data_IF_745127966354
#
_entry.id   IF_745127966354
#
_cell.length_a   1.000
_cell.length_b   1.000
_cell.length_c   1.000
_cell.angle_alpha   90.00
_cell.angle_beta   90.00
_cell.angle_gamma   90.00
#
_symmetry.space_group_name_H-M   'P 1'
#
loop_
_entity.id
_entity.type
_entity.pdbx_description
1 polymer ?
#
# COMPACT_ATOMS: atom_id res chain seq x y z
N UNK A 1 -0.27 32.27 3.59
CA UNK A 1 -0.90 32.71 2.31
C UNK A 1 -1.85 31.92 1.89
N UNK A 2 -2.99 31.98 1.19
CA UNK A 2 -4.23 31.41 0.26
C UNK A 2 -4.49 31.62 -0.93
N UNK A 3 -4.03 30.41 -1.87
CA UNK A 3 -4.18 30.14 -3.32
C UNK A 3 -5.54 29.62 -3.87
N UNK A 4 -6.25 30.20 -4.78
CA UNK A 4 -7.63 29.59 -4.68
C UNK A 4 -8.17 29.76 -6.18
N UNK A 5 -8.29 28.43 -6.50
CA UNK A 5 -8.85 28.50 -8.19
C UNK A 5 -10.44 27.27 -7.86
N UNK A 6 -10.93 27.62 -8.96
CA UNK A 6 -12.51 27.41 -9.30
C UNK A 6 -12.55 26.83 -10.57
N UNK A 7 -12.81 25.51 -10.97
CA UNK A 7 -13.51 24.94 -11.89
C UNK A 7 -15.37 25.27 -12.00
N UNK A 8 -16.06 26.00 -12.80
CA UNK A 8 -17.08 25.92 -13.10
C UNK A 8 -17.89 25.54 -13.77
N UNK A 9 -19.24 25.18 -13.98
CA UNK A 9 -19.73 24.39 -14.13
C UNK A 9 -19.81 22.82 -14.74
N UNK A 10 -19.10 22.46 -14.05
CA UNK A 10 -18.94 21.19 -13.86
C UNK A 10 -19.83 20.28 -14.66
N UNK A 11 -19.63 19.13 -15.47
CA UNK A 11 -20.48 18.13 -16.07
C UNK A 11 -20.61 16.92 -15.07
N UNK A 12 -20.78 17.25 -13.75
CA UNK A 12 -20.63 15.84 -12.95
C UNK A 12 -21.92 16.30 -11.68
N UNK A 13 -22.17 15.66 -10.78
CA UNK A 13 -23.11 15.69 -9.86
C UNK A 13 -22.61 16.22 -8.44
N UNK A 14 -22.51 17.19 -8.02
CA UNK A 14 -21.55 17.46 -6.28
C UNK A 14 -21.42 16.82 -6.07
N UNK A 15 -22.44 15.80 -5.02
CA UNK A 15 -22.17 14.53 -4.49
C UNK A 15 -21.11 13.53 -4.59
N UNK A 16 -21.24 12.98 -6.16
CA UNK A 16 -20.26 12.23 -6.92
C UNK A 16 -18.39 12.75 -6.57
N UNK A 17 -18.36 14.10 -6.73
CA UNK A 17 -17.05 14.88 -6.59
C UNK A 17 -17.03 15.09 -4.92
N UNK A 18 -17.67 15.52 -3.89
CA UNK A 18 -17.90 15.55 -2.74
C UNK A 18 -16.62 14.49 -2.12
N UNK A 19 -16.69 13.06 -2.87
CA UNK A 19 -16.40 11.64 -2.14
C UNK A 19 -14.52 12.04 -2.55
N UNK A 20 -14.45 12.25 -3.96
CA UNK A 20 -12.71 12.42 -4.00
C UNK A 20 -12.20 13.86 -3.37
N UNK A 21 -13.19 14.99 -3.37
CA UNK A 21 -12.85 16.18 -2.32
C UNK A 21 -12.38 15.98 -1.12
N UNK A 22 -12.51 14.99 -0.07
CA UNK A 22 -12.94 14.76 0.88
C UNK A 22 -10.97 13.77 1.23
N UNK A 23 -10.91 13.19 -0.23
CA UNK A 23 -9.85 11.66 -0.05
C UNK A 23 -8.32 12.87 -0.46
N UNK A 24 -8.48 14.47 -0.85
CA UNK A 24 -7.41 15.31 -1.60
C UNK A 24 -7.12 16.26 -0.19
N UNK A 25 -8.34 16.31 0.63
CA UNK A 25 -8.43 17.29 1.65
C UNK A 25 -7.41 17.60 2.50
N UNK A 26 -5.96 17.99 2.87
CA UNK A 26 -5.71 17.85 3.87
C UNK A 26 -4.16 17.52 3.80
N UNK A 27 -3.98 16.95 2.36
CA UNK A 27 -3.24 16.34 2.11
C UNK A 27 -2.03 17.18 1.66
N UNK A 28 -0.63 16.73 1.26
CA UNK A 28 0.29 17.98 0.42
C UNK A 28 -0.19 17.66 -1.17
N UNK A 29 0.16 18.78 -1.87
CA UNK A 29 -0.30 18.95 -3.28
C UNK A 29 0.46 17.56 -4.13
N UNK A 30 1.69 16.84 -3.65
CA UNK A 30 2.22 15.80 -4.35
C UNK A 30 1.19 14.52 -4.25
N UNK A 31 1.13 14.17 -2.76
CA UNK A 31 -0.22 13.13 -3.07
C UNK A 31 -1.13 13.42 -3.40
N UNK A 32 -1.70 14.28 -3.16
CA UNK A 32 -2.85 14.69 -3.75
C UNK A 32 -3.29 14.31 -4.93
N UNK A 33 -2.01 15.33 -6.04
CA UNK A 33 -1.92 14.88 -7.73
C UNK A 33 -1.97 13.12 -7.82
N UNK A 34 -0.98 12.45 -7.07
CA UNK A 34 -0.69 11.35 -7.12
C UNK A 34 -2.30 10.49 -6.87
N UNK A 35 -2.87 10.50 -5.85
CA UNK A 35 -4.56 9.97 -6.02
C UNK A 35 -5.68 10.30 -7.02
N UNK A 36 -5.23 12.06 -7.37
CA UNK A 36 -6.23 12.40 -8.31
C UNK A 36 -5.49 11.87 -9.51
N UNK A 37 -4.54 11.58 -10.24
CA UNK A 37 -3.73 10.79 -11.28
C UNK A 37 -4.58 9.05 -11.10
N UNK A 38 -4.12 8.39 -10.25
CA UNK A 38 -4.60 6.78 -10.39
C UNK A 38 -6.20 6.82 -9.81
N UNK A 39 -6.64 7.58 -9.62
CA UNK A 39 -8.30 7.16 -9.32
C UNK A 39 -9.36 7.00 -10.70
N UNK A 40 -10.26 6.67 -10.78
CA UNK A 40 -10.55 5.88 -11.99
C UNK A 40 -11.58 6.58 -12.18
N UNK A 41 -11.77 8.20 -11.79
CA UNK A 41 -13.41 8.72 -11.67
C UNK A 41 -13.15 10.11 -12.10
N UNK A 42 -14.04 10.18 -13.50
CA UNK A 42 -14.26 11.48 -13.55
C UNK A 42 -13.95 13.15 -13.22
N UNK A 43 -14.29 12.96 -11.42
CA UNK A 43 -13.81 13.92 -10.96
C UNK A 43 -12.60 14.09 -10.32
N UNK A 44 -12.02 13.09 -10.28
CA UNK A 44 -10.50 13.16 -10.14
C UNK A 44 -9.66 13.76 -11.54
N UNK A 45 -10.15 14.02 -12.80
CA UNK A 45 -9.76 14.16 -13.90
C UNK A 45 -10.02 15.68 -13.93
N UNK A 46 -11.22 16.14 -13.33
CA UNK A 46 -11.41 17.63 -12.86
C UNK A 46 -10.62 18.21 -11.82
N UNK A 47 -10.56 17.46 -10.69
CA UNK A 47 -9.56 17.81 -9.43
C UNK A 47 -8.17 18.23 -10.40
N UNK A 48 -7.62 17.17 -10.70
CA UNK A 48 -6.43 17.36 -11.43
C UNK A 48 -6.00 18.48 -12.35
N UNK A 49 -7.10 18.83 -13.18
CA UNK A 49 -6.94 20.36 -14.01
C UNK A 49 -7.27 21.37 -12.62
N UNK A 50 -7.75 21.24 -12.16
CA UNK A 50 -8.26 22.68 -11.35
C UNK A 50 -7.05 22.81 -10.40
N UNK A 51 -6.56 21.35 -9.71
CA UNK A 51 -4.96 21.80 -8.91
C UNK A 51 -3.99 22.46 -9.65
N UNK A 52 -4.11 22.14 -10.93
CA UNK A 52 -2.67 22.59 -12.45
C UNK A 52 -3.01 23.77 -12.50
N UNK A 53 -3.97 24.72 -12.74
CA UNK A 53 -3.91 25.85 -12.48
C UNK A 53 -3.98 26.31 -11.03
N UNK A 54 -4.34 26.08 -9.96
CA UNK A 54 -3.80 26.78 -9.37
C UNK A 54 -2.17 26.41 -8.49
N UNK A 55 -1.82 25.66 -8.69
CA UNK A 55 -0.02 25.58 -8.84
C UNK A 55 0.67 26.57 -9.89
N UNK A 56 -0.12 27.01 -11.17
CA UNK A 56 0.25 27.94 -11.90
C UNK A 56 -0.27 29.76 -11.74
N UNK A 57 -1.21 29.94 -11.00
CA UNK A 57 -1.70 30.86 -10.49
C UNK A 57 -0.75 31.14 -9.27
N UNK A 58 -0.03 29.56 -7.98
CA UNK A 58 0.75 29.91 -7.11
C UNK A 58 1.86 30.50 -7.18
N UNK A 59 2.73 29.70 -8.13
CA UNK A 59 3.99 29.99 -9.30
C UNK A 59 4.30 31.54 -9.80
N UNK A 60 3.30 31.87 -10.86
CA UNK A 60 3.14 32.66 -11.37
C UNK A 60 2.74 34.24 -10.75
N UNK A 61 1.71 34.35 -9.81
CA UNK A 61 0.79 35.21 -9.36
C UNK A 61 1.93 35.98 -7.95
N UNK A 62 1.84 34.53 -6.78
CA UNK A 62 2.40 34.53 -5.63
C UNK A 62 3.76 34.24 -5.49
N UNK A 63 4.50 33.85 -6.59
CA UNK A 63 5.73 33.60 -6.43
C UNK A 63 5.89 32.54 -5.34
N UNK A 64 5.40 31.57 -5.69
CA UNK A 64 5.20 30.49 -3.55
C UNK A 64 5.79 28.95 -4.49
N UNK A 65 6.58 28.56 -3.60
CA UNK A 65 7.16 27.54 -3.96
C UNK A 65 6.08 25.94 -4.15
N UNK A 66 5.94 25.41 -5.08
CA UNK A 66 5.25 24.17 -5.16
C UNK A 66 5.47 23.12 -4.28
N UNK A 67 6.54 22.89 -3.63
CA UNK A 67 7.49 21.84 -2.71
C UNK A 67 6.58 22.46 -0.95
N UNK A 68 6.18 22.99 -0.52
CA UNK A 68 5.59 22.91 0.55
C UNK A 68 4.01 23.58 0.73
N UNK A 69 3.13 23.17 -0.55
CA UNK A 69 1.80 23.59 -0.65
C UNK A 69 1.00 22.15 -0.10
N UNK A 70 -0.38 22.76 0.45
CA UNK A 70 -1.13 21.50 0.62
C UNK A 70 -2.38 22.04 0.60
N UNK A 71 -3.34 21.59 0.63
CA UNK A 71 -4.84 20.89 -0.07
C UNK A 71 -5.36 21.47 1.54
N UNK A 72 -5.45 22.73 1.65
CA UNK A 72 -6.23 23.37 2.82
C UNK A 72 -7.57 23.44 2.49
N UNK A 73 -8.49 23.55 1.66
CA UNK A 73 -9.82 23.00 1.47
C UNK A 73 -9.84 22.25 -0.20
N UNK A 74 -10.88 21.27 -0.21
CA UNK A 74 -11.55 21.00 -1.44
C UNK A 74 -12.97 21.04 -1.33
N UNK A 75 -13.51 22.13 -1.93
CA UNK A 75 -15.19 22.52 -1.61
C UNK A 75 -15.75 22.07 -3.25
N UNK A 76 -16.57 21.43 -3.01
CA UNK A 76 -17.94 21.48 -4.32
C UNK A 76 -19.41 21.85 -4.11
N UNK A 77 -19.75 22.64 -4.67
CA UNK A 77 -20.94 23.55 -4.55
C UNK A 77 -22.18 23.01 -5.52
N UNK A 78 -23.30 23.01 -5.19
CA UNK A 78 -24.21 22.86 -6.56
C UNK A 78 -23.77 23.46 -7.80
N UNK A 79 -24.42 23.36 -8.98
CA UNK A 79 -24.25 24.12 -10.11
C UNK A 79 -25.99 24.15 -10.69
N UNK A 80 -25.92 25.38 -11.46
CA UNK A 80 -27.43 24.98 -12.48
C UNK A 80 -27.80 23.55 -12.73
N UNK A 81 -28.53 23.19 -12.52
CA UNK A 81 -29.18 21.61 -12.73
C UNK A 81 -30.24 21.83 -13.92
N UNK A 82 -29.67 21.04 -15.48
CA UNK A 82 -30.81 21.51 -16.28
C UNK A 82 -31.79 20.03 -16.09
N UNK A 83 -33.32 20.19 -16.10
CA UNK A 83 -34.34 19.91 -16.53
C UNK A 83 -34.04 19.29 -18.04
N UNK A 84 -34.86 17.63 -18.00
CA UNK A 84 -35.19 17.13 -18.99
C UNK A 84 -36.04 16.35 -18.59
N UNK A 85 -36.61 16.00 -19.19
CA UNK A 85 -37.98 14.30 -19.12
C UNK A 85 -37.14 13.19 -19.71
N UNK A 86 -37.74 11.99 -18.92
CA UNK A 86 -38.11 10.69 -20.06
C UNK A 86 -39.35 10.18 -19.92
N UNK A 87 -39.56 9.18 -20.87
CA UNK A 87 -41.07 9.17 -21.06
C UNK A 87 -41.07 7.47 -20.25
N UNK A 88 -42.43 7.66 -19.59
CA UNK A 88 -42.79 6.35 -18.76
C UNK A 88 -43.66 5.56 -19.63
N UNK A 89 -43.92 4.04 -18.82
CA UNK A 89 -45.28 3.76 -19.13
C UNK A 89 -46.61 4.19 -18.81
N UNK A 90 -47.52 4.27 -19.39
CA UNK A 90 -49.27 4.88 -19.24
C UNK A 90 -49.08 6.48 -19.50
N UNK A 91 -48.27 6.56 -19.95
CA UNK A 91 -48.08 8.00 -20.79
C UNK A 91 -47.29 8.96 -19.84
N UNK A 92 -46.63 8.44 -18.75
CA UNK A 92 -46.23 9.46 -18.09
C UNK A 92 -44.94 9.67 -18.10
N UNK A 93 -44.81 10.95 -17.56
CA UNK A 93 -43.44 12.03 -17.32
C UNK A 93 -42.86 11.64 -16.61
N UNK A 94 -41.42 11.28 -15.94
CA UNK A 94 -40.37 11.26 -15.31
C UNK A 94 -39.37 12.27 -15.26
N UNK A 95 -39.24 12.83 -14.48
CA UNK A 95 -37.73 13.74 -14.39
C UNK A 95 -36.71 13.75 -14.23
N UNK A 96 -35.61 13.97 -15.02
CA UNK A 96 -34.29 14.11 -15.39
C UNK A 96 -33.55 15.27 -14.93
N UNK A 97 -32.88 15.23 -13.66
CA UNK A 97 -32.00 16.14 -13.58
C UNK A 97 -30.51 16.08 -13.69
N UNK A 98 -29.78 16.42 -14.73
CA UNK A 98 -28.53 16.80 -15.50
C UNK A 98 -27.86 17.96 -14.46
N UNK A 99 -27.83 17.23 -13.34
CA UNK A 99 -26.84 18.50 -12.51
C UNK A 99 -25.63 18.74 -12.90
N UNK A 100 -25.09 20.34 -12.29
CA UNK A 100 -23.75 20.15 -12.59
C UNK A 100 -22.93 20.66 -11.24
N UNK A 101 -21.95 20.79 -11.23
CA UNK A 101 -21.41 21.74 -9.93
C UNK A 101 -20.44 22.68 -9.76
N UNK A 102 -20.23 23.38 -9.38
CA UNK A 102 -18.53 24.29 -9.01
C UNK A 102 -17.43 23.63 -7.84
N UNK A 103 -16.23 23.85 -8.55
CA UNK A 103 -15.56 22.88 -7.60
C UNK A 103 -14.53 23.93 -7.49
N UNK A 104 -14.37 24.31 -5.61
CA UNK A 104 -13.35 24.95 -5.67
C UNK A 104 -12.23 24.65 -4.88
N UNK A 105 -10.91 24.50 -4.96
CA UNK A 105 -9.33 24.45 -4.19
C UNK A 105 -8.56 25.67 -3.68
N UNK A 106 -8.09 25.50 -2.60
CA UNK A 106 -7.73 26.56 -1.69
C UNK A 106 -6.66 25.70 -1.51
N UNK A 107 -5.08 26.19 -2.22
CA UNK A 107 -3.86 25.18 -1.54
C UNK A 107 -3.48 26.75 -0.64
N UNK A 108 -2.28 26.16 0.09
CA UNK A 108 -1.88 26.65 0.92
C UNK A 108 -0.36 26.45 1.62
N UNK A 109 0.83 27.54 2.27
CA UNK A 109 2.29 26.97 2.78
C UNK A 109 2.26 27.53 4.33
N UNK A 110 0.54 27.95 4.70
CA UNK A 110 0.15 27.80 6.48
C UNK A 110 0.28 26.28 6.94
N UNK A 111 1.43 25.95 7.24
CA UNK A 111 1.40 24.14 7.55
C UNK A 111 0.65 23.83 9.63
N UNK A 112 -0.62 23.46 8.54
CA UNK A 112 -1.70 23.78 10.03
C UNK A 112 -2.21 22.16 10.55
N UNK A 113 -0.87 21.59 10.85
CA UNK A 113 -1.30 20.05 11.33
C UNK A 113 -3.40 19.79 11.61
N UNK A 114 -3.85 19.01 12.03
CA UNK A 114 -5.25 19.04 12.19
C UNK A 114 -4.70 18.16 13.62
N UNK A 115 -4.12 19.62 14.86
CA UNK A 115 -4.22 18.78 15.89
C UNK A 115 -5.88 18.23 16.68
N UNK A 116 -5.55 17.68 17.33
CA UNK A 116 -6.88 17.16 18.58
C UNK A 116 -7.53 16.45 17.77
N UNK A 117 -7.09 15.54 16.33
CA UNK A 117 -7.86 13.96 16.73
C UNK A 117 -6.98 12.17 17.32
N UNK A 118 -6.20 12.97 18.42
CA UNK A 118 -6.25 11.80 19.34
C UNK A 118 -7.73 11.26 19.70
N UNK A 119 -7.87 10.11 19.63
CA UNK A 119 -8.78 9.83 20.24
C UNK A 119 -9.31 9.47 21.40
N UNK A 120 -9.74 10.26 22.53
CA UNK A 120 -9.97 10.49 23.60
C UNK A 120 -10.89 8.85 23.97
N UNK A 121 -9.88 7.89 25.04
CA UNK A 121 -10.13 6.43 25.13
C UNK A 121 -11.28 6.93 26.76
N UNK A 122 -12.47 5.79 26.86
CA UNK A 122 -13.20 5.29 28.06
C UNK A 122 -14.13 6.91 28.97
N UNK A 123 -15.19 6.46 29.77
CA UNK A 123 -15.45 5.34 30.00
C UNK A 123 -16.25 4.09 29.47
N UNK A 124 -16.21 3.20 30.30
CA UNK A 124 -17.27 2.42 29.96
C UNK A 124 -18.77 2.17 31.14
N UNK A 125 -20.12 1.98 30.65
CA UNK A 125 -21.08 1.33 31.29
C UNK A 125 -21.94 0.72 30.22
N UNK A 126 -22.40 -0.63 30.41
CA UNK A 126 -22.82 -0.63 31.49
C UNK A 126 -22.63 -2.44 31.23
N UNK A 127 -22.02 -3.18 32.16
CA UNK A 127 -21.90 -4.97 32.09
C UNK A 127 -23.37 -5.25 32.51
N UNK A 128 -24.84 -5.53 32.06
CA UNK A 128 -25.66 -6.74 32.62
C UNK A 128 -26.43 -7.26 31.63
N UNK A 129 -26.11 -8.74 31.21
CA UNK A 129 -27.64 -9.74 31.53
C UNK A 129 -26.91 -10.90 31.25
N UNK A 130 -27.52 -11.96 31.73
CA UNK A 130 -27.13 -12.84 32.68
C UNK A 130 -27.41 -13.93 31.53
N UNK A 131 -26.46 -15.34 31.08
CA UNK A 131 -26.20 -16.65 31.32
C UNK A 131 -27.62 -17.10 31.76
N UNK A 132 -28.16 -17.97 30.48
CA UNK A 132 -28.51 -19.35 31.06
C UNK A 132 -28.09 -20.40 29.72
N UNK A 133 -27.43 -21.54 30.17
CA UNK A 133 -26.83 -22.97 29.32
C UNK A 133 -26.72 -23.20 28.22
N UNK A 134 -25.83 -23.61 27.80
CA UNK A 134 -25.17 -25.19 28.38
C UNK A 134 -25.60 -26.19 27.97
N UNK A 135 -25.23 -27.28 27.03
CA UNK A 135 -25.25 -28.61 26.84
C UNK A 135 -23.78 -29.38 25.76
N UNK A 136 -23.41 -30.23 26.00
CA UNK A 136 -22.07 -30.66 25.51
C UNK A 136 -22.29 -32.33 26.10
N UNK A 137 -21.22 -33.02 25.50
CA UNK A 137 -20.41 -33.33 24.09
C UNK A 137 -20.62 -34.57 23.22
N UNK A 138 -19.75 -34.80 22.38
CA UNK A 138 -19.42 -36.27 21.72
C UNK A 138 -19.55 -36.40 20.15
N UNK A 139 -18.79 -37.07 19.57
CA UNK A 139 -17.87 -37.52 19.62
C UNK A 139 -16.94 -37.89 18.13
N UNK A 140 -15.41 -38.69 18.05
CA UNK A 140 -14.79 -38.77 17.24
C UNK A 140 -15.18 -39.23 16.01
N UNK A 141 -14.56 -39.31 14.58
CA UNK A 141 -14.36 -39.92 13.90
C UNK A 141 -13.04 -39.70 13.16
N UNK A 142 -12.20 -40.50 12.87
CA UNK A 142 -10.64 -40.17 12.08
C UNK A 142 -11.01 -41.36 10.64
N UNK A 143 -9.93 -40.87 9.60
CA UNK A 143 -9.22 -42.15 9.04
C UNK A 143 -7.99 -41.66 8.56
N UNK A 144 -7.12 -42.54 8.11
CA UNK A 144 -5.77 -42.40 7.77
C UNK A 144 -4.81 -43.53 7.11
N UNK A 145 -4.56 -43.73 5.65
CA UNK A 145 -3.64 -44.63 5.34
C UNK A 145 -2.93 -43.78 4.78
N UNK A 146 -1.51 -43.84 5.26
CA UNK A 146 -0.33 -45.13 4.63
C UNK A 146 0.11 -44.75 2.94
N UNK A 147 1.56 -44.83 3.09
CA UNK A 147 2.73 -44.90 3.63
C UNK A 147 3.09 -46.31 2.94
N UNK A 148 4.47 -46.20 2.13
CA UNK A 148 5.31 -47.25 1.96
C UNK A 148 6.64 -46.84 2.33
N UNK A 149 7.59 -47.88 2.62
CA UNK A 149 9.34 -47.54 2.95
C UNK A 149 10.30 -48.10 2.21
N UNK A 150 11.53 -47.72 2.39
CA UNK A 150 12.71 -47.63 2.01
C UNK A 150 13.25 -49.26 2.10
N UNK A 151 14.60 -49.69 1.70
CA UNK A 151 16.17 -49.42 2.57
C UNK A 151 16.85 -48.80 1.72
N UNK A 152 17.94 -47.72 2.09
CA UNK A 152 19.26 -48.07 3.01
C UNK A 152 20.34 -49.17 2.71
N UNK A 153 21.30 -49.25 2.55
CA UNK A 153 22.27 -48.33 2.71
C UNK A 153 23.89 -48.79 2.61
N UNK A 154 24.69 -47.48 2.14
CA UNK A 154 25.29 -47.06 2.89
C UNK A 154 26.05 -45.75 1.42
N UNK A 155 26.72 -44.71 1.66
CA UNK A 155 27.50 -44.34 2.25
C UNK A 155 28.48 -43.07 2.27
N UNK A 156 29.15 -42.31 3.28
CA UNK A 156 30.35 -41.33 3.34
C UNK A 156 29.92 -39.73 2.95
N UNK A 157 29.92 -39.05 3.94
CA UNK A 157 30.29 -37.44 4.21
C UNK A 157 29.06 -36.98 3.25
N UNK A 158 28.99 -35.69 4.49
CA UNK A 158 28.83 -34.42 4.30
C UNK A 158 27.01 -34.02 3.04
N UNK A 159 25.74 -34.82 4.14
CA UNK A 159 24.50 -34.11 3.26
C UNK A 159 23.20 -34.15 4.08
N UNK A 160 23.05 -33.11 4.55
CA UNK A 160 21.59 -33.21 5.45
C UNK A 160 21.28 -31.60 5.48
N UNK A 161 21.29 -30.80 3.89
CA UNK A 161 20.47 -29.55 3.92
C UNK A 161 19.83 -29.39 2.20
N UNK A 162 18.30 -29.17 1.90
CA UNK A 162 18.44 -29.25 0.65
C UNK A 162 19.01 -27.75 -0.10
N UNK A 163 20.45 -27.61 -0.36
CA UNK A 163 21.00 -26.69 -0.70
C UNK A 163 21.04 -27.24 -2.71
N UNK A 164 20.38 -26.15 -3.21
CA UNK A 164 20.72 -26.28 -4.90
C UNK A 164 21.22 -24.65 -5.27
N UNK A 165 22.74 -24.72 -6.04
CA UNK A 165 23.11 -23.86 -6.71
C UNK A 165 22.71 -23.67 -8.17
N UNK A 166 21.44 -22.67 -8.49
CA UNK A 166 21.32 -22.34 -9.76
C UNK A 166 22.08 -21.09 -10.26
N UNK A 167 22.48 -21.08 -11.30
CA UNK A 167 23.55 -19.75 -11.85
C UNK A 167 22.55 -18.60 -11.89
N UNK A 168 21.01 -18.69 -12.25
CA UNK A 168 20.54 -17.17 -11.67
C UNK A 168 20.26 -16.97 -10.27
N UNK A 169 20.15 -17.64 -9.01
CA UNK A 169 19.48 -17.36 -8.29
C UNK A 169 20.86 -17.80 -6.86
N UNK A 170 22.21 -18.47 -7.52
CA UNK A 170 22.69 -18.77 -6.54
C UNK A 170 22.52 -19.56 -5.46
N UNK A 171 23.16 -19.63 -4.13
CA UNK A 171 22.55 -20.93 -3.38
C UNK A 171 21.14 -20.22 -2.94
N UNK A 172 20.15 -21.45 -3.29
CA UNK A 172 18.53 -21.79 -2.99
C UNK A 172 18.20 -22.87 -1.69
N UNK A 173 17.82 -23.22 -0.54
CA UNK A 173 16.92 -24.10 -0.36
C UNK A 173 15.88 -24.38 -0.87
N UNK A 174 15.55 -25.58 -1.15
CA UNK A 174 14.29 -26.07 -1.48
C UNK A 174 13.23 -26.57 -0.58
N UNK A 175 13.86 -26.06 0.85
CA UNK A 175 12.68 -26.20 1.73
C UNK A 175 13.15 -25.85 3.03
N UNK A 176 12.67 -24.96 3.57
CA UNK A 176 13.26 -24.32 5.15
C UNK A 176 14.23 -25.24 5.98
N UNK A 177 15.44 -24.72 6.37
CA UNK A 177 16.61 -25.15 7.06
C UNK A 177 16.02 -25.13 8.46
N UNK A 178 16.64 -25.90 9.26
CA UNK A 178 16.73 -26.27 10.99
C UNK A 178 17.23 -24.90 11.54
N UNK A 179 17.87 -24.31 10.57
CA UNK A 179 18.33 -22.89 11.55
C UNK A 179 18.10 -21.77 10.47
N UNK A 180 17.45 -20.69 10.88
CA UNK A 180 17.10 -19.43 9.60
C UNK A 180 17.20 -18.01 10.70
N UNK A 181 17.04 -17.18 9.83
CA UNK A 181 17.92 -16.00 10.34
C UNK A 181 17.15 -15.25 9.92
N UNK A 182 17.25 -14.09 10.94
CA UNK A 182 16.27 -12.74 10.93
C UNK A 182 16.70 -11.99 9.84
N UNK A 183 16.22 -11.76 8.70
CA UNK A 183 16.44 -11.12 7.21
C UNK A 183 16.25 -9.63 7.54
N UNK A 184 15.26 -9.69 8.50
CA UNK A 184 14.84 -8.58 8.75
C UNK A 184 16.06 -7.12 9.72
N UNK A 185 17.16 -7.53 9.92
CA UNK A 185 17.88 -6.86 10.27
C UNK A 185 19.03 -6.69 9.40
N UNK A 186 18.43 -6.99 8.22
CA UNK A 186 19.19 -5.83 6.96
C UNK A 186 18.96 -4.60 6.63
N UNK A 187 19.17 -3.84 6.45
CA UNK A 187 18.79 -2.27 6.14
C UNK A 187 17.51 -2.59 4.94
N UNK A 188 16.66 -1.92 5.36
CA UNK A 188 15.47 -2.07 4.56
C UNK A 188 14.86 -3.06 3.93
N UNK A 189 15.03 -4.15 4.51
CA UNK A 189 14.12 -5.49 4.54
C UNK A 189 13.13 -5.39 4.89
N UNK A 190 11.62 -5.28 5.09
CA UNK A 190 10.66 -5.00 5.66
C UNK A 190 10.02 -6.84 5.90
N UNK A 191 9.06 -6.80 6.80
CA UNK A 191 8.54 -8.29 7.15
C UNK A 191 8.25 -9.35 5.54
N UNK A 192 7.18 -8.32 5.08
CA UNK A 192 6.86 -8.53 3.48
C UNK A 192 8.11 -8.59 2.26
N UNK A 193 9.12 -8.72 2.56
CA UNK A 193 10.12 -9.03 1.55
C UNK A 193 10.99 -9.87 2.59
N UNK A 194 10.86 -10.39 3.89
CA UNK A 194 11.26 -11.52 3.97
C UNK A 194 10.83 -12.93 3.98
N UNK A 195 9.47 -12.38 4.01
CA UNK A 195 8.19 -13.72 3.35
C UNK A 195 7.91 -13.76 1.83
N UNK A 196 9.27 -12.88 1.12
CA UNK A 196 8.99 -13.10 -0.24
C UNK A 196 10.68 -13.91 -0.27
N UNK A 197 11.22 -13.46 0.28
CA UNK A 197 12.95 -14.32 0.11
C UNK A 197 12.70 -15.61 0.57
N UNK A 198 12.13 -15.43 1.70
CA UNK A 198 11.74 -17.40 2.51
C UNK A 198 10.63 -18.09 0.96
N UNK A 199 9.62 -17.25 0.72
CA UNK A 199 9.50 -18.32 -0.61
C UNK A 199 10.11 -17.98 -2.10
N UNK A 200 11.07 -18.03 -2.23
CA UNK A 200 11.98 -18.17 -3.11
C UNK A 200 13.83 -19.10 -2.24
N UNK A 201 13.27 -19.49 -1.53
CA UNK A 201 13.89 -20.52 -0.87
C UNK A 201 15.81 -19.40 -0.28
N UNK A 202 15.44 -18.33 0.33
CA UNK A 202 16.52 -17.33 0.91
C UNK A 202 16.11 -17.60 2.71
N UNK A 203 16.77 -18.10 3.20
CA UNK A 203 16.57 -18.37 5.02
C UNK A 203 17.66 -17.73 5.56
N UNK A 204 18.90 -17.70 5.09
CA UNK A 204 20.01 -17.80 6.07
C UNK A 204 21.33 -16.54 5.22
N UNK A 205 21.47 -15.84 5.92
CA UNK A 205 23.15 -14.64 5.87
C UNK A 205 23.43 -15.30 4.99
N UNK A 206 24.15 -16.37 4.69
CA UNK A 206 25.21 -17.10 3.82
C UNK A 206 25.09 -16.63 2.49
N UNK A 207 23.59 -17.42 2.16
CA UNK A 207 22.91 -17.00 0.86
C UNK A 207 23.28 -16.03 0.64
N UNK A 208 23.00 -14.63 1.09
CA UNK A 208 23.27 -13.24 0.46
C UNK A 208 24.20 -12.88 0.18
N UNK A 209 25.66 -13.20 1.12
CA UNK A 209 26.85 -13.65 1.16
C UNK A 209 27.54 -13.96 0.16
N UNK A 210 26.87 -14.85 -0.90
CA UNK A 210 27.55 -15.34 -1.66
C UNK A 210 26.51 -14.98 -2.70
N UNK A 211 25.84 -13.99 -2.84
CA UNK A 211 25.62 -13.09 -4.34
C UNK A 211 26.44 -12.68 -5.11
N UNK A 212 26.75 -13.14 -6.51
CA UNK A 212 27.46 -12.18 -7.44
C UNK A 212 26.67 -11.17 -7.73
N UNK A 213 27.29 -9.96 -8.85
CA UNK A 213 26.84 -9.15 -9.37
C UNK A 213 25.26 -9.27 -10.53
N UNK A 214 25.31 -10.62 -11.11
CA UNK A 214 24.17 -11.24 -11.98
C UNK A 214 23.02 -11.45 -11.24
N UNK A 215 23.62 -12.36 -9.59
CA UNK A 215 22.49 -12.49 -8.88
C UNK A 215 21.45 -11.27 -8.20
N UNK A 216 22.38 -10.50 -8.04
CA UNK A 216 21.63 -8.72 -7.52
C UNK A 216 20.69 -8.33 -8.81
N UNK A 217 21.14 -8.55 -10.00
CA UNK A 217 20.59 -8.19 -11.19
C UNK A 217 19.12 -8.72 -10.70
N UNK A 218 19.15 -9.84 -10.99
CA UNK A 218 18.09 -10.86 -11.30
C UNK A 218 17.28 -10.56 -9.77
N UNK A 219 17.59 -10.26 -8.86
CA UNK A 219 16.93 -10.04 -7.67
C UNK A 219 16.20 -8.87 -7.32
N UNK A 220 17.09 -7.78 -7.93
CA UNK A 220 16.52 -6.73 -8.13
C UNK A 220 15.07 -6.63 -9.63
N UNK A 221 15.10 -7.39 -10.13
CA UNK A 221 14.18 -7.08 -11.51
C UNK A 221 13.13 -8.16 -11.03
N UNK A 222 13.28 -9.45 -9.89
CA UNK A 222 12.48 -10.39 -9.64
C UNK A 222 11.74 -9.51 -8.32
N UNK A 223 11.90 -8.49 -7.88
CA UNK A 223 11.31 -8.35 -6.58
C UNK A 223 11.01 -6.75 -7.24
N UNK A 224 10.77 -6.53 -8.28
CA UNK A 224 10.39 -5.18 -8.87
C UNK A 224 10.83 -3.80 -8.03
N UNK A 225 12.30 -4.13 -7.61
CA UNK A 225 13.09 -3.12 -7.03
C UNK A 225 14.06 -2.42 -8.42
N UNK A 226 14.89 -1.49 -8.00
CA UNK A 226 15.48 -0.09 -8.95
C UNK A 226 16.99 0.03 -8.40
N UNK A 227 17.79 -0.98 -8.63
CA UNK A 227 18.94 -0.23 -7.49
C UNK A 227 19.08 -0.40 -6.29
N UNK A 228 18.41 -1.00 -5.63
CA UNK A 228 18.12 -1.11 -4.18
C UNK A 228 18.61 -2.31 -3.16
N UNK A 229 18.92 -2.67 -3.65
CA UNK A 229 19.73 -4.11 -3.05
C UNK A 229 21.38 -4.00 -2.87
N UNK A 230 21.81 -3.01 -4.04
CA UNK A 230 23.21 -2.37 -3.32
C UNK A 230 22.78 -1.10 -3.28
N UNK A 231 21.79 -0.20 -3.43
CA UNK A 231 22.19 1.32 -2.69
C UNK A 231 21.88 0.81 -1.00
N UNK A 232 21.09 -0.19 -0.32
CA UNK A 232 21.14 -0.32 0.92
C UNK A 232 22.21 -1.57 1.27
N UNK A 233 23.01 -1.40 0.59
CA UNK A 233 24.63 -2.74 0.91
C UNK A 233 24.00 -3.81 1.43
N UNK A 234 23.16 -4.57 0.78
CA UNK A 234 22.27 -5.69 1.72
C UNK A 234 23.41 -6.96 1.70
N UNK A 235 24.53 -6.84 0.82
CA UNK A 235 25.65 -8.04 0.85
C UNK A 235 26.85 -7.93 1.83
N UNK A 236 27.13 -6.28 2.26
CA UNK A 236 27.75 -5.67 3.13
C UNK A 236 27.15 -6.19 4.81
N UNK A 237 26.11 -5.85 5.07
CA UNK A 237 25.22 -6.19 6.20
C UNK A 237 25.29 -7.51 6.49
N UNK A 238 24.50 -8.30 5.60
CA UNK A 238 24.81 -9.70 5.81
C UNK A 238 25.90 -10.48 5.80
N UNK A 239 26.79 -9.81 5.54
CA UNK A 239 28.59 -10.48 5.87
C UNK A 239 28.77 -10.01 7.61
N UNK A 240 28.44 -9.08 7.92
CA UNK A 240 28.67 -8.63 8.82
C UNK A 240 27.97 -9.02 10.66
N UNK A 241 26.19 -9.62 9.66
CA UNK A 241 25.54 -10.44 10.70
C UNK A 241 25.72 -11.90 10.66
N UNK A 242 26.31 -12.08 9.70
CA UNK A 242 27.06 -13.95 9.36
C UNK A 242 28.13 -13.81 10.21
N UNK A 243 29.00 -13.25 10.33
CA UNK A 243 30.19 -12.81 10.92
C UNK A 243 29.66 -12.66 12.79
N UNK A 244 28.83 -12.01 13.00
CA UNK A 244 28.22 -11.72 14.40
C UNK A 244 27.59 -13.09 14.51
N UNK A 245 26.92 -14.11 13.89
CA UNK A 245 26.31 -14.98 14.30
C UNK A 245 26.74 -16.41 14.25
N UNK A 246 27.76 -16.19 13.48
CA UNK A 246 28.69 -17.48 13.14
C UNK A 246 30.10 -17.63 13.39
N UNK A 247 30.35 -16.49 13.51
CA UNK A 247 32.11 -16.20 13.85
C UNK A 247 31.92 -16.68 15.36
N UNK A 248 33.26 -17.77 15.55
CA UNK A 248 34.06 -18.21 16.32
C UNK A 248 35.69 -18.71 15.91
#
# INVERSE_FOLDING_TARGET
MDVTSTYKFARISARKARDVAREIQGLPVSDALDILNFTPRKAAELFSKTMKTALADAENNFELSVEGLFVKSAVVGEGPTFKRFKARARGSGAPIHKRTSHITVVLSDDVTPSEEKSPKAKPAKAAKSEKKAAAAPKEEKAEKVEKKEAPKEEAKKSADEGARVDEARGMVYDSAPAEVDDLKLINGVGPKLEEKLNSVGIYKFEQITAWTEANIAEFDELLSFKGRIERDEWVTKARELHEEKYGK
#
